data_IF_882419147025
#
_entry.id   IF_882419147025
#
_cell.length_a   1.000
_cell.length_b   1.000
_cell.length_c   1.000
_cell.angle_alpha   90.00
_cell.angle_beta   90.00
_cell.angle_gamma   90.00
#
_symmetry.space_group_name_H-M   'P 1'
#
loop_
_entity.id
_entity.type
_entity.pdbx_description
1 polymer ?
#
# COMPACT_ATOMS: atom_id res chain seq x y z
N UNK A 1 12.39 24.20 -1.00
CA UNK A 1 10.83 24.19 -1.08
C UNK A 1 9.88 23.31 0.05
N UNK A 2 9.26 23.50 0.34
CA UNK A 2 8.36 22.41 1.28
C UNK A 2 6.62 22.74 0.59
N UNK A 3 6.70 21.41 0.67
CA UNK A 3 4.79 20.67 0.34
C UNK A 3 4.10 20.61 1.28
N UNK A 4 2.89 20.58 0.62
CA UNK A 4 1.65 20.14 1.36
C UNK A 4 1.57 18.77 1.02
N UNK A 5 0.86 18.19 2.16
CA UNK A 5 0.87 16.35 2.12
C UNK A 5 -0.49 16.39 2.60
N UNK A 6 -1.24 14.85 1.89
CA UNK A 6 -2.86 14.45 2.15
C UNK A 6 -2.09 13.23 2.84
N UNK A 7 -2.07 12.69 3.90
CA UNK A 7 -2.54 10.97 3.91
C UNK A 7 -3.54 10.95 4.29
N UNK A 8 -4.07 10.07 3.08
CA UNK A 8 -5.49 9.41 3.10
C UNK A 8 -5.36 7.83 3.56
N UNK A 9 -6.22 7.61 4.67
CA UNK A 9 -6.66 6.18 5.81
C UNK A 9 -5.18 6.50 6.62
N UNK A 10 -4.81 7.62 6.92
CA UNK A 10 -4.07 7.85 8.23
C UNK A 10 -4.46 7.26 9.51
N UNK A 11 -5.36 6.85 9.44
CA UNK A 11 -5.25 5.71 10.75
C UNK A 11 -5.37 4.37 10.30
N UNK A 12 -5.26 3.45 9.32
CA UNK A 12 -4.22 2.90 8.98
C UNK A 12 -3.13 2.39 9.05
N UNK A 13 -2.53 0.99 9.11
CA UNK A 13 -0.96 0.43 9.70
C UNK A 13 -0.07 1.40 7.93
N UNK A 14 -0.80 1.00 7.14
CA UNK A 14 0.55 1.87 6.32
C UNK A 14 0.18 3.41 6.35
N UNK A 15 -1.30 3.88 6.70
CA UNK A 15 -1.15 5.40 6.66
C UNK A 15 -0.05 5.90 7.98
N UNK A 16 -0.17 5.02 8.73
CA UNK A 16 0.14 5.47 9.99
C UNK A 16 1.99 5.68 9.69
N UNK A 17 2.54 4.60 8.98
CA UNK A 17 3.93 4.25 8.70
C UNK A 17 3.97 5.65 7.75
N UNK A 18 3.30 5.72 6.63
CA UNK A 18 3.78 6.79 5.79
C UNK A 18 3.97 8.06 6.50
N UNK A 19 3.25 8.56 7.68
CA UNK A 19 3.06 9.25 8.50
C UNK A 19 5.40 9.47 9.05
N UNK A 20 4.72 8.21 9.90
CA UNK A 20 6.73 7.88 10.88
C UNK A 20 7.46 8.13 9.32
N UNK A 21 7.84 7.74 8.06
CA UNK A 21 8.57 7.55 7.63
C UNK A 21 8.55 9.29 6.97
N UNK A 22 7.88 9.79 6.82
CA UNK A 22 7.92 11.08 6.63
C UNK A 22 8.68 12.09 7.28
N UNK A 23 8.19 11.78 8.57
CA UNK A 23 8.97 12.56 9.37
C UNK A 23 10.33 12.22 10.01
N UNK A 24 10.49 10.68 9.92
CA UNK A 24 12.03 9.86 10.46
C UNK A 24 13.06 10.89 8.88
N UNK A 25 12.31 10.59 7.93
CA UNK A 25 13.25 11.43 6.34
C UNK A 25 13.16 12.46 6.50
N UNK A 26 12.53 13.14 7.27
CA UNK A 26 12.29 14.75 7.16
C UNK A 26 12.35 15.47 6.08
N UNK A 27 10.98 14.77 5.84
CA UNK A 27 10.40 15.40 4.27
C UNK A 27 10.20 16.76 4.38
N UNK A 28 10.70 17.68 3.54
CA UNK A 28 10.01 18.95 3.49
C UNK A 28 8.39 19.25 3.59
N UNK A 29 7.59 19.42 4.52
CA UNK A 29 6.24 19.54 4.61
C UNK A 29 6.08 20.74 4.86
N UNK A 30 5.12 22.06 4.17
CA UNK A 30 4.62 23.12 4.73
C UNK A 30 3.56 22.80 5.62
N UNK A 31 2.78 21.57 5.10
CA UNK A 31 1.35 21.44 5.98
C UNK A 31 0.68 20.39 5.33
N UNK A 32 0.48 19.71 6.44
CA UNK A 32 0.15 17.84 6.27
C UNK A 32 -1.16 17.81 7.08
N UNK A 33 -2.21 17.19 6.20
CA UNK A 33 -3.52 16.96 6.35
C UNK A 33 -3.51 15.24 6.73
N UNK A 34 -4.49 15.03 7.61
CA UNK A 34 -4.57 13.26 7.94
C UNK A 34 -6.28 13.26 7.79
N UNK A 35 -6.46 11.97 6.81
CA UNK A 35 -7.66 11.71 6.15
C UNK A 35 -7.83 10.70 6.68
N UNK A 36 -9.25 10.52 7.45
CA UNK A 36 -9.98 8.87 7.34
C UNK A 36 -11.48 9.29 6.74
N UNK A 37 -12.15 7.77 6.89
CA UNK A 37 -13.67 7.94 6.58
C UNK A 37 -14.40 7.94 8.20
N UNK A 38 -15.72 8.41 7.93
CA UNK A 38 -16.52 8.86 8.91
C UNK A 38 -16.42 8.06 10.38
N UNK A 39 -15.93 6.67 9.75
CA UNK A 39 -15.78 6.13 11.42
C UNK A 39 -14.73 6.31 12.17
N UNK A 40 -13.58 6.81 11.48
CA UNK A 40 -12.45 7.45 12.18
C UNK A 40 -12.20 8.50 12.26
N UNK A 41 -13.25 9.65 12.01
CA UNK A 41 -13.33 10.91 12.25
C UNK A 41 -12.87 11.52 13.81
N UNK A 42 -11.90 12.01 13.66
CA UNK A 42 -11.39 12.79 14.83
C UNK A 42 -10.48 11.94 15.64
N UNK A 43 -10.09 10.84 14.92
CA UNK A 43 -9.09 9.60 15.51
C UNK A 43 -7.55 10.59 15.69
N UNK A 44 -6.94 10.90 16.38
CA UNK A 44 -5.67 11.53 16.35
C UNK A 44 -4.37 10.52 16.09
N UNK A 45 -3.73 10.91 15.42
CA UNK A 45 -2.47 10.25 14.67
C UNK A 45 -1.27 10.72 15.35
N UNK A 46 0.02 10.40 15.12
CA UNK A 46 0.89 11.17 15.47
C UNK A 46 2.01 11.26 14.11
N UNK A 47 2.63 12.27 13.97
CA UNK A 47 3.73 12.69 13.16
C UNK A 47 4.99 13.51 13.81
N UNK A 48 5.82 12.80 13.82
CA UNK A 48 7.05 13.39 15.24
C UNK A 48 6.46 13.40 16.39
N UNK A 49 6.69 14.71 16.84
CA UNK A 49 6.40 15.18 18.51
C UNK A 49 4.64 15.63 18.03
N UNK A 50 4.39 15.51 16.94
CA UNK A 50 2.95 16.53 16.52
C UNK A 50 1.86 15.17 16.34
N UNK A 51 0.53 15.30 17.08
CA UNK A 51 -0.57 15.21 17.10
C UNK A 51 -1.35 15.76 16.23
N UNK A 52 -2.16 14.92 15.09
CA UNK A 52 -2.99 15.01 13.90
C UNK A 52 -4.40 14.56 13.71
N UNK A 53 -5.19 15.44 14.39
CA UNK A 53 -6.51 14.81 14.04
C UNK A 53 -7.00 14.74 12.89
N UNK A 54 -7.76 13.26 12.35
CA UNK A 54 -8.14 13.40 11.22
C UNK A 54 -9.72 14.26 10.58
N UNK A 55 -9.33 14.50 9.32
CA UNK A 55 -10.59 14.74 8.72
C UNK A 55 -11.44 13.87 7.68
N UNK A 56 -12.58 14.60 7.41
CA UNK A 56 -13.47 13.66 6.77
C UNK A 56 -12.95 13.59 5.21
N UNK A 57 -12.17 12.19 4.71
CA UNK A 57 -12.00 12.37 3.24
C UNK A 57 -13.15 13.02 2.41
N UNK A 58 -14.48 12.43 3.01
CA UNK A 58 -15.65 12.63 2.29
C UNK A 58 -15.85 13.93 1.96
N UNK A 59 -15.87 14.88 2.44
CA UNK A 59 -15.62 16.65 2.64
C UNK A 59 -14.35 17.31 2.59
N UNK A 60 -13.39 16.68 2.28
CA UNK A 60 -11.94 17.23 2.00
C UNK A 60 -12.34 17.67 0.91
N UNK A 61 -11.59 19.05 0.66
CA UNK A 61 -10.94 19.82 -0.44
C UNK A 61 -9.29 19.80 -0.87
N UNK A 62 -8.96 19.07 -1.86
CA UNK A 62 -8.08 18.94 -2.21
C UNK A 62 -7.35 20.29 -3.15
N UNK A 63 -7.78 20.99 -3.21
CA UNK A 63 -7.37 22.20 -4.04
C UNK A 63 -5.91 22.58 -3.14
N UNK A 64 -5.08 23.22 -3.53
CA UNK A 64 -3.90 23.79 -3.26
C UNK A 64 -3.05 22.68 -2.30
N UNK A 65 -3.04 21.74 -2.22
CA UNK A 65 -2.66 20.35 -2.14
C UNK A 65 -1.67 20.03 -3.31
N UNK A 66 -0.34 19.51 -2.95
CA UNK A 66 0.67 19.13 -3.60
C UNK A 66 0.70 17.67 -3.99
N UNK A 67 0.74 16.82 -2.86
CA UNK A 67 0.78 15.98 -2.71
C UNK A 67 -0.38 14.71 -2.26
N UNK A 68 -0.83 13.92 -2.41
CA UNK A 68 -1.69 12.53 -1.87
C UNK A 68 -1.64 11.74 -1.95
N UNK A 69 -1.00 11.12 -0.44
CA UNK A 69 -0.64 9.58 -0.26
C UNK A 69 -1.95 8.83 0.46
N UNK A 70 -2.19 8.01 -0.76
CA UNK A 70 -3.52 7.08 -0.37
C UNK A 70 -2.76 5.41 0.21
N UNK A 71 -2.86 5.66 1.13
CA UNK A 71 -3.09 4.34 2.38
C UNK A 71 -4.47 3.88 2.48
N UNK A 72 -5.36 3.58 1.07
CA UNK A 72 -6.91 2.93 1.46
C UNK A 72 -7.30 1.72 0.50
N UNK A 73 -8.33 1.09 0.23
CA UNK A 73 -8.75 0.17 -0.50
C UNK A 73 -8.94 0.82 -1.66
N UNK A 74 -9.01 -0.13 -3.03
CA UNK A 74 -9.23 0.17 -3.97
C UNK A 74 -10.49 1.10 -4.64
N UNK A 75 -11.56 1.02 -3.56
CA UNK A 75 -13.02 1.38 -3.19
C UNK A 75 -12.82 2.54 -3.43
N UNK A 76 -12.18 2.90 -2.08
CA UNK A 76 -12.19 4.69 -1.73
C UNK A 76 -11.18 5.00 -2.60
N UNK A 77 -9.72 4.33 -2.94
CA UNK A 77 -8.95 5.31 -4.20
C UNK A 77 -9.52 5.28 -5.81
N UNK A 78 -10.42 4.13 -6.35
CA UNK A 78 -11.18 5.20 -7.30
C UNK A 78 -12.42 6.10 -6.73
N UNK A 79 -13.05 6.63 -5.89
CA UNK A 79 -13.80 7.63 -5.96
C UNK A 79 -13.40 8.77 -5.75
N UNK A 80 -11.63 8.65 -4.91
CA UNK A 80 -11.22 10.18 -4.58
C UNK A 80 -9.85 10.38 -5.02
N UNK A 81 -9.17 9.38 -5.56
CA UNK A 81 -7.75 9.62 -6.54
C UNK A 81 -7.81 10.53 -7.64
N UNK A 82 -9.54 10.55 -8.56
CA UNK A 82 -9.53 11.33 -9.37
C UNK A 82 -9.78 12.61 -8.95
N UNK A 83 -10.23 13.04 -8.02
CA UNK A 83 -10.64 14.16 -7.43
C UNK A 83 -9.83 14.72 -7.31
N UNK A 84 -8.57 14.20 -6.03
CA UNK A 84 -7.44 14.55 -5.41
C UNK A 84 -6.65 15.21 -7.29
N UNK A 85 -6.53 14.05 -7.88
CA UNK A 85 -5.91 14.75 -9.25
C UNK A 85 -6.15 15.73 -9.92
N UNK A 86 -7.71 15.99 -10.44
CA UNK A 86 -8.42 17.01 -10.60
C UNK A 86 -8.18 18.30 -10.18
N UNK A 87 -8.19 18.13 -8.91
CA UNK A 87 -7.26 19.65 -8.00
C UNK A 87 -6.15 19.88 -8.06
N UNK A 88 -5.36 18.99 -8.75
CA UNK A 88 -3.41 19.20 -9.28
C UNK A 88 -2.92 18.65 -8.40
N UNK A 89 -3.39 17.90 -7.31
CA UNK A 89 -2.30 16.97 -6.22
C UNK A 89 -1.50 15.93 -7.17
N UNK A 90 -0.83 15.30 -7.13
CA UNK A 90 0.21 14.14 -7.25
C UNK A 90 -0.49 13.30 -6.18
N UNK A 91 -1.17 12.20 -7.04
CA UNK A 91 -1.51 11.24 -6.41
C UNK A 91 -0.91 10.01 -6.01
N UNK A 92 -0.21 9.30 -5.35
CA UNK A 92 0.85 8.45 -5.07
C UNK A 92 -0.23 6.90 -4.08
N UNK A 93 -0.62 6.26 -5.31
CA UNK A 93 -1.20 5.06 -4.47
C UNK A 93 -0.90 3.90 -4.20
N UNK A 94 -1.44 3.60 -2.80
CA UNK A 94 -0.86 1.94 -2.38
C UNK A 94 -1.97 0.99 -2.57
N UNK A 95 -2.92 1.28 -3.38
CA UNK A 95 -4.30 -0.32 -3.25
C UNK A 95 -3.51 -0.20 -5.13
N UNK A 96 -4.23 -1.35 -5.11
CA UNK A 96 -3.88 -2.54 -6.93
C UNK A 96 -4.96 -2.00 -7.86
N UNK A 97 -5.89 -0.81 -7.47
CA UNK A 97 -6.58 0.01 -8.75
C UNK A 97 -5.74 0.37 -10.30
N UNK A 98 -4.61 0.83 -9.68
CA UNK A 98 -4.13 1.51 -11.17
C UNK A 98 -2.80 0.82 -11.55
N UNK A 99 -2.34 -0.26 -10.96
CA UNK A 99 -1.26 -0.65 -10.95
C UNK A 99 -0.88 -1.57 -12.53
N UNK A 100 -2.46 -2.06 -13.03
CA UNK A 100 -2.25 -1.87 -14.47
C UNK A 100 -2.93 -1.91 -15.40
N UNK A 101 -2.85 -0.22 -15.13
CA UNK A 101 -3.61 1.19 -15.86
C UNK A 101 -2.19 1.17 -17.12
N UNK A 102 -2.43 1.45 -18.18
CA UNK A 102 -1.26 1.83 -18.89
C UNK A 102 -0.68 3.23 -18.86
N UNK A 103 -2.12 4.09 -18.57
CA UNK A 103 -1.88 5.16 -18.06
C UNK A 103 -1.05 5.79 -17.13
N UNK A 104 -0.79 4.76 -16.18
CA UNK A 104 -0.45 4.82 -14.49
C UNK A 104 0.25 4.53 -14.63
N UNK A 105 1.83 5.12 -14.21
CA UNK A 105 3.30 4.48 -14.02
C UNK A 105 3.07 3.66 -12.36
N UNK A 106 3.49 2.71 -12.87
CA UNK A 106 4.16 1.99 -11.62
C UNK A 106 5.65 1.98 -11.22
N UNK A 107 5.53 2.74 -10.19
CA UNK A 107 7.02 3.28 -9.77
C UNK A 107 7.57 2.20 -8.67
N UNK A 108 9.03 2.00 -8.61
CA UNK A 108 9.76 1.53 -7.70
C UNK A 108 11.16 2.32 -7.79
N UNK A 109 11.06 3.81 -7.47
CA UNK A 109 11.98 4.74 -7.30
C UNK A 109 13.65 4.47 -7.43
N UNK A 110 13.71 2.80 -6.92
CA UNK A 110 15.08 2.47 -6.97
C UNK A 110 15.84 1.37 -8.68
N UNK A 111 14.22 1.31 -8.85
CA UNK A 111 14.65 0.50 -10.39
C UNK A 111 14.19 0.87 -11.86
N UNK A 112 12.79 1.84 -11.45
CA UNK A 112 12.62 2.94 -12.92
C UNK A 112 12.01 3.86 -12.38
N UNK A 113 12.62 4.82 -11.96
CA UNK A 113 12.83 6.53 -11.29
C UNK A 113 12.15 6.99 -12.80
N UNK A 114 12.62 6.96 -13.92
CA UNK A 114 12.53 7.90 -15.11
C UNK A 114 10.92 7.54 -15.36
N UNK A 115 10.66 6.79 -15.02
CA UNK A 115 8.87 6.74 -15.63
C UNK A 115 8.15 7.42 -14.78
N UNK A 116 8.53 7.82 -13.71
CA UNK A 116 7.60 9.19 -13.14
C UNK A 116 7.24 10.19 -13.50
N UNK A 117 7.83 10.65 -14.68
CA UNK A 117 7.54 11.38 -15.80
C UNK A 117 5.96 11.44 -16.41
N UNK A 118 5.31 10.08 -16.59
CA UNK A 118 4.53 9.63 -17.07
C UNK A 118 3.30 10.18 -16.34
N UNK A 119 3.77 10.36 -14.87
CA UNK A 119 2.63 10.63 -14.05
C UNK A 119 1.31 11.64 -14.63
N UNK A 120 2.07 13.03 -15.29
CA UNK A 120 1.46 14.23 -16.08
C UNK A 120 0.00 13.49 -17.00
N UNK A 121 -0.22 12.23 -16.90
CA UNK A 121 -1.27 11.76 -17.89
C UNK A 121 -2.67 11.84 -16.98
N UNK A 122 -2.33 11.45 -15.77
CA UNK A 122 -3.72 11.00 -14.92
C UNK A 122 -3.22 12.00 -13.43
N UNK A 123 -1.79 12.79 -13.12
CA UNK A 123 -1.68 13.22 -11.76
C UNK A 123 -1.61 11.60 -10.90
N UNK A 124 -1.42 10.47 -11.26
CA UNK A 124 -1.15 9.15 -10.29
C UNK A 124 -0.08 8.70 -10.41
N UNK A 125 0.00 8.63 -9.52
CA UNK A 125 1.58 7.23 -9.23
C UNK A 125 0.87 6.38 -8.97
N UNK A 126 1.26 4.59 -9.54
CA UNK A 126 0.73 3.47 -8.91
C UNK A 126 1.98 2.78 -8.18
N UNK A 127 1.81 2.38 -6.91
CA UNK A 127 2.73 1.96 -5.92
C UNK A 127 2.67 0.35 -6.02
N UNK A 128 3.54 -0.66 -6.65
CA UNK A 128 3.25 -2.19 -6.35
C UNK A 128 3.05 -2.23 -5.32
N UNK A 129 2.72 -4.12 -5.34
CA UNK A 129 2.41 -5.14 -4.35
C UNK A 129 4.17 -4.97 -3.32
N UNK A 130 3.65 -4.97 -2.19
CA UNK A 130 4.76 -4.80 -1.32
C UNK A 130 5.78 -6.13 -1.47
N UNK A 131 5.57 -7.31 -2.32
CA UNK A 131 6.64 -8.16 -2.40
C UNK A 131 7.26 -8.05 -3.79
N UNK A 132 6.39 -7.77 -4.28
CA UNK A 132 7.04 -7.17 -5.77
C UNK A 132 8.05 -6.05 -5.55
N UNK A 133 7.78 -5.17 -4.82
CA UNK A 133 8.83 -3.61 -4.80
C UNK A 133 9.69 -4.30 -4.01
N UNK A 134 10.14 -4.96 -2.69
CA UNK A 134 11.42 -5.77 -2.61
C UNK A 134 12.10 -6.37 -3.83
N UNK A 135 11.29 -7.19 -4.51
CA UNK A 135 11.67 -8.14 -5.32
C UNK A 135 12.62 -7.75 -6.62
N UNK A 136 12.25 -6.56 -7.24
CA UNK A 136 12.29 -5.77 -8.08
C UNK A 136 13.65 -4.85 -7.90
N UNK A 137 13.84 -4.65 -6.88
CA UNK A 137 15.07 -4.07 -6.03
C UNK A 137 16.50 -5.33 -5.95
N UNK A 138 16.10 -5.73 -5.61
CA UNK A 138 17.22 -7.02 -5.94
C UNK A 138 17.58 -7.74 -6.86
N UNK A 139 16.64 -7.58 -7.77
CA UNK A 139 16.76 -8.13 -9.57
C UNK A 139 17.23 -6.95 -10.08
N UNK A 140 16.78 -5.79 -10.19
CA UNK A 140 17.37 -5.03 -10.88
C UNK A 140 18.63 -5.24 -12.12
N UNK A 141 19.73 -4.79 -10.42
CA UNK A 141 21.36 -4.93 -11.12
C UNK A 141 21.39 -6.15 -11.18
N UNK A 142 20.92 -7.34 -11.40
CA UNK A 142 21.44 -8.50 -11.78
C UNK A 142 20.79 -8.70 -13.12
N UNK A 143 19.81 -7.73 -13.79
CA UNK A 143 18.95 -7.59 -14.98
C UNK A 143 19.31 -6.81 -15.76
N UNK A 144 20.39 -5.93 -15.50
CA UNK A 144 21.18 -5.35 -16.34
C UNK A 144 22.53 -5.81 -16.38
N UNK A 145 23.12 -6.57 -15.87
CA UNK A 145 24.52 -6.87 -16.27
C UNK A 145 24.23 -8.25 -16.75
N UNK A 146 23.15 -8.94 -16.57
CA UNK A 146 22.58 -10.38 -17.32
C UNK A 146 20.87 -10.68 -17.65
N UNK A 147 20.77 -10.07 -18.84
CA UNK A 147 18.98 -10.48 -19.30
C UNK A 147 18.55 -11.58 -18.00
N UNK A 148 17.41 -11.61 -17.26
CA UNK A 148 17.41 -12.50 -16.57
C UNK A 148 15.99 -13.05 -17.38
N UNK A 149 15.80 -14.80 -17.48
CA UNK A 149 14.83 -14.95 -18.22
C UNK A 149 14.08 -15.64 -17.53
N UNK A 150 14.44 -16.34 -16.14
CA UNK A 150 13.39 -16.88 -15.25
C UNK A 150 13.84 -16.46 -13.65
N UNK A 151 12.75 -16.31 -13.02
CA UNK A 151 12.47 -15.69 -11.83
C UNK A 151 12.15 -17.23 -10.69
N UNK A 152 12.20 -17.61 -9.72
CA UNK A 152 11.59 -18.84 -8.71
C UNK A 152 12.09 -17.69 -7.32
N UNK A 153 10.86 -17.53 -6.91
CA UNK A 153 10.75 -16.64 -5.64
C UNK A 153 9.64 -17.74 -4.74
N UNK A 154 10.12 -17.71 -3.47
CA UNK A 154 9.15 -17.64 -2.48
C UNK A 154 9.13 -17.24 -1.35
N UNK A 155 8.16 -16.54 -0.83
CA UNK A 155 8.32 -15.54 0.05
C UNK A 155 7.63 -15.89 1.75
N UNK A 156 7.91 -15.18 2.77
CA UNK A 156 6.87 -15.69 4.31
C UNK A 156 6.67 -14.06 4.48
N UNK A 157 5.12 -14.12 4.80
CA UNK A 157 4.90 -12.84 4.85
C UNK A 157 3.46 -12.73 6.14
N UNK A 158 3.88 -11.22 6.66
CA UNK A 158 3.17 -11.43 8.09
C UNK A 158 1.88 -11.06 7.71
N UNK A 159 0.84 -11.16 8.60
CA UNK A 159 -0.45 -11.26 8.83
C UNK A 159 -0.73 -9.22 8.32
N UNK A 160 0.57 -8.46 8.81
CA UNK A 160 -0.05 -7.15 8.96
C UNK A 160 -0.67 -6.75 7.45
N UNK A 161 -0.08 -7.60 6.53
CA UNK A 161 -0.44 -7.19 4.98
C UNK A 161 -2.03 -7.63 4.92
N UNK A 162 -2.35 -8.30 6.14
CA UNK A 162 -4.27 -8.41 5.78
C UNK A 162 -4.62 -7.11 6.58
N UNK A 163 -4.12 -6.05 6.87
CA UNK A 163 -4.55 -5.17 7.51
C UNK A 163 -4.34 -5.51 9.17
N UNK A 164 -5.09 -4.35 9.80
CA UNK A 164 -5.70 -4.70 11.49
C UNK A 164 -6.27 -6.14 11.57
N UNK A 165 -7.38 -5.96 10.60
CA UNK A 165 -8.41 -7.56 11.15
C UNK A 165 -6.96 -8.78 11.23
N UNK A 166 -6.37 -8.76 10.38
CA UNK A 166 -5.52 -10.05 10.30
C UNK A 166 -4.37 -9.90 11.53
N UNK A 167 -3.60 -8.63 12.22
CA UNK A 167 -3.01 -8.76 13.35
C UNK A 167 -3.84 -8.94 14.67
N UNK A 168 -5.08 -8.04 14.96
CA UNK A 168 -6.12 -8.72 15.81
C UNK A 168 -6.59 -10.09 16.14
N UNK A 169 -6.91 -11.07 14.69
CA UNK A 169 -7.02 -12.09 14.60
C UNK A 169 -6.05 -13.12 15.12
N UNK A 170 -4.84 -13.04 14.62
CA UNK A 170 -3.23 -13.64 14.94
C UNK A 170 -3.39 -13.33 16.96
N UNK A 171 -3.40 -12.13 17.28
CA UNK A 171 -3.65 -11.98 18.12
C UNK A 171 -4.48 -13.42 19.32
N UNK A 172 -5.90 -12.37 18.71
CA UNK A 172 -6.67 -13.21 19.48
C UNK A 172 -6.83 -14.82 19.38
N UNK A 173 -6.27 -15.38 18.59
CA UNK A 173 -6.03 -17.44 18.32
C UNK A 173 -5.06 -17.45 19.15
N UNK A 174 -3.63 -16.56 19.75
CA UNK A 174 -2.78 -16.83 20.10
C UNK A 174 -2.86 -16.56 21.43
N UNK A 175 -3.81 -16.00 22.05
CA UNK A 175 -4.57 -15.83 23.40
C UNK A 175 -5.17 -17.00 23.42
N UNK A 176 -6.13 -16.83 23.07
CA UNK A 176 -7.24 -18.70 23.12
C UNK A 176 -6.44 -19.90 22.75
N UNK A 177 -5.24 -20.13 22.43
CA UNK A 177 -4.55 -21.33 22.78
C UNK A 177 -3.91 -21.02 24.41
N UNK A 178 -3.78 -20.38 25.05
CA UNK A 178 -3.64 -20.34 26.56
C UNK A 178 -4.49 -20.26 27.19
N UNK A 179 -5.72 -19.79 26.79
CA UNK A 179 -7.08 -19.83 27.08
C UNK A 179 -8.06 -20.34 26.32
N UNK A 180 -8.68 -21.14 26.10
CA UNK A 180 -9.28 -22.07 25.43
C UNK A 180 -10.69 -21.53 25.37
N UNK A 181 -11.49 -21.03 26.87
CA UNK A 181 -12.81 -20.48 26.86
C UNK A 181 -13.40 -19.61 25.36
N UNK A 182 -11.64 -18.67 24.92
CA UNK A 182 -12.28 -17.63 24.18
C UNK A 182 -11.95 -17.93 22.56
N UNK A 183 -11.71 -19.37 22.05
CA UNK A 183 -11.88 -19.78 20.86
C UNK A 183 -12.85 -19.65 20.02
N UNK A 184 -12.43 -18.55 18.96
CA UNK A 184 -13.53 -18.21 17.89
C UNK A 184 -12.52 -18.90 16.29
N UNK A 185 -13.52 -19.37 15.60
CA UNK A 185 -13.00 -19.93 14.47
C UNK A 185 -12.39 -18.74 13.86
N UNK A 186 -11.13 -18.74 13.08
CA UNK A 186 -10.96 -18.13 11.68
C UNK A 186 -11.88 -17.16 11.38
N UNK A 187 -11.66 -15.88 10.96
CA UNK A 187 -12.34 -15.24 10.08
C UNK A 187 -11.63 -14.29 8.42
N UNK A 188 -10.30 -13.60 8.81
CA UNK A 188 -10.02 -13.36 7.59
C UNK A 188 -8.98 -14.58 7.33
N UNK A 189 -8.93 -15.18 7.99
CA UNK A 189 -7.99 -16.92 7.33
C UNK A 189 -8.52 -17.63 7.03
N UNK A 190 -8.03 -18.31 6.50
CA UNK A 190 -8.66 -19.62 5.86
C UNK A 190 -8.46 -20.77 7.15
N UNK A 191 -7.63 -20.40 7.62
CA UNK A 191 -7.17 -21.58 9.00
C UNK A 191 -6.66 -20.71 9.91
N UNK A 192 -6.46 -21.52 11.16
CA UNK A 192 -5.58 -20.85 11.90
C UNK A 192 -4.08 -20.35 11.56
N UNK A 193 -4.22 -19.03 11.99
CA UNK A 193 -2.86 -18.54 12.14
C UNK A 193 -1.63 -18.57 13.08
N UNK A 194 -2.19 -18.03 14.38
CA UNK A 194 -1.19 -18.47 15.04
C UNK A 194 -0.76 -19.64 15.31
N UNK A 195 0.93 -19.42 15.12
CA UNK A 195 1.76 -20.84 15.38
C UNK A 195 2.03 -21.44 13.83
N UNK A 196 1.63 -20.96 13.17
CA UNK A 196 1.20 -22.06 11.75
C UNK A 196 2.05 -20.76 10.60
N UNK A 197 1.57 -21.70 9.54
CA UNK A 197 1.87 -20.85 8.20
C UNK A 197 0.74 -21.65 7.12
N UNK A 198 0.18 -20.57 6.47
CA UNK A 198 -0.89 -20.97 5.47
C UNK A 198 -0.10 -20.52 3.94
N UNK A 199 0.04 -22.25 3.71
CA UNK A 199 0.54 -22.04 1.76
C UNK A 199 -0.07 -21.40 0.96
N UNK A 200 -0.66 -20.24 0.89
CA UNK A 200 -1.39 -19.22 -0.05
C UNK A 200 -1.47 -17.86 0.68
N UNK A 201 -1.41 -17.09 -0.42
CA UNK A 201 -2.09 -15.50 -0.02
C UNK A 201 -2.82 -14.84 -0.83
N UNK A 202 -4.19 -14.40 -0.84
CA UNK A 202 -5.22 -13.90 -1.40
C UNK A 202 -5.99 -15.01 -1.91
N UNK A 203 -7.13 -14.78 -2.59
CA UNK A 203 -8.20 -15.97 -3.74
C UNK A 203 -6.90 -16.44 -4.72
N UNK A 204 -7.32 -17.70 -5.33
CA UNK A 204 -7.30 -18.53 -6.10
C UNK A 204 -7.81 -18.23 -7.25
N UNK A 205 -6.82 -17.91 -8.38
CA UNK A 205 -7.58 -17.74 -9.79
C UNK A 205 -7.83 -19.12 -10.71
N UNK A 206 -8.49 -19.06 -11.76
CA UNK A 206 -8.25 -19.93 -12.90
C UNK A 206 -7.74 -20.42 -13.37
N UNK A 207 -6.98 -20.03 -13.41
CA UNK A 207 -5.06 -20.56 -13.50
C UNK A 207 -4.45 -21.23 -12.58
N UNK A 208 -4.93 -21.54 -11.25
CA UNK A 208 -4.67 -22.00 -10.24
C UNK A 208 -3.45 -21.29 -9.96
N UNK A 209 -2.92 -20.21 -9.74
CA UNK A 209 -2.31 -19.53 -9.36
C UNK A 209 -3.23 -18.53 -8.46
N UNK A 210 -2.24 -18.32 -6.84
CA UNK A 210 -3.26 -17.14 -6.78
C UNK A 210 -3.04 -15.89 -7.12
N UNK A 211 -4.26 -14.75 -6.72
CA UNK A 211 -3.94 -13.30 -7.09
C UNK A 211 -2.53 -12.65 -6.36
N UNK A 212 -1.76 -13.23 -5.65
CA UNK A 212 -1.18 -12.45 -5.28
C UNK A 212 0.46 -13.10 -5.80
N UNK A 213 0.51 -14.38 -5.83
CA UNK A 213 1.15 -14.76 -7.09
C UNK A 213 1.53 -13.98 -8.29
N UNK A 214 0.13 -13.88 -8.79
CA UNK A 214 -0.36 -13.27 -10.46
C UNK A 214 0.43 -12.05 -10.20
N UNK A 215 -0.16 -11.15 -9.31
CA UNK A 215 0.81 -9.50 -8.93
C UNK A 215 2.02 -9.37 -9.29
N UNK A 216 3.06 -10.32 -8.62
CA UNK A 216 4.28 -10.58 -8.79
C UNK A 216 4.99 -10.47 -10.07
N UNK A 217 3.92 -11.46 -10.58
CA UNK A 217 4.47 -11.78 -12.61
C UNK A 217 4.09 -10.66 -12.86
N UNK A 218 2.69 -10.15 -13.12
CA UNK A 218 2.51 -8.75 -14.02
C UNK A 218 2.97 -7.35 -13.75
N UNK A 219 3.27 -7.48 -12.43
CA UNK A 219 3.98 -6.15 -11.46
C UNK A 219 5.25 -5.77 -11.85
N UNK A 220 6.09 -7.01 -12.09
CA UNK A 220 7.34 -7.45 -12.08
C UNK A 220 7.72 -6.99 -13.88
N UNK A 221 6.76 -7.40 -14.86
CA UNK A 221 7.01 -7.72 -16.16
C UNK A 221 7.15 -5.59 -16.19
N UNK A 222 6.34 -4.96 -15.65
CA UNK A 222 6.02 -3.82 -15.97
C UNK A 222 6.53 -2.98 -15.40
N UNK A 223 7.51 -2.82 -14.60
CA UNK A 223 8.39 -2.61 -13.81
C UNK A 223 9.79 -2.48 -13.95
N UNK A 224 10.10 -3.61 -14.82
CA UNK A 224 11.20 -4.03 -15.05
C UNK A 224 11.72 -4.08 -16.92
N UNK A 225 10.11 -3.65 -17.39
CA UNK A 225 9.73 -3.44 -18.40
C UNK A 225 10.58 -4.45 -19.59
N UNK A 226 9.88 -5.59 -19.00
CA UNK A 226 10.45 -7.26 -20.07
C UNK A 226 9.29 -8.30 -20.05
N UNK A 227 9.83 -8.46 -21.44
CA UNK A 227 8.26 -9.38 -22.14
C UNK A 227 8.05 -10.55 -21.40
#
# INVERSE_FOLDING_TARGET
MSYKVVVVGATGNVGREILNILDEREFPIAEIAALASRKSLGTEVSFGDKTLKTNDLASFDFAGWDMALFAVGSEATKEYAPKAAAAGCIVIDNSSLYRYDPEVPLIVPEVNADAIFECHKKNIIANPNCSTAQMVVALKPLHDRAKIKRVVVSTYQSVSGAGKEGIDELWDQTKSIYNPVDNKPPTKFTKQIAFNVIPHIDVFLDSGDTKEEWKMVAETKKIIDSE
#
